data_IF_871164860581
#
_entry.id   IF_871164860581
#
_cell.length_a   1.000
_cell.length_b   1.000
_cell.length_c   1.000
_cell.angle_alpha   90.00
_cell.angle_beta   90.00
_cell.angle_gamma   90.00
#
_symmetry.space_group_name_H-M   'P 1'
#
loop_
_entity.id
_entity.type
_entity.pdbx_description
1 polymer ?
#
# COMPACT_ATOMS: atom_id res chain seq x y z
N UNK A 1 30.77 -22.99 -0.97
CA UNK A 1 29.23 -23.34 -0.36
C UNK A 1 28.55 -22.38 -0.03
N UNK A 2 29.37 -21.69 1.38
CA UNK A 2 28.54 -20.56 2.15
C UNK A 2 28.60 -19.09 1.41
N UNK A 3 29.48 -18.84 0.67
CA UNK A 3 29.87 -17.86 -0.52
C UNK A 3 28.85 -17.92 -1.62
N UNK A 4 28.61 -18.85 -2.29
CA UNK A 4 27.50 -18.87 -3.09
C UNK A 4 26.17 -18.84 -2.42
N UNK A 5 26.00 -19.30 -1.49
CA UNK A 5 24.06 -18.93 -0.79
C UNK A 5 24.29 -17.47 0.04
N UNK A 6 25.25 -16.82 0.49
CA UNK A 6 25.36 -15.58 0.70
C UNK A 6 25.02 -14.65 -0.36
N UNK A 7 26.02 -14.61 -1.70
CA UNK A 7 25.69 -13.77 -3.11
C UNK A 7 23.94 -14.09 -3.34
N UNK A 8 23.65 -15.27 -3.45
CA UNK A 8 22.26 -15.80 -4.15
C UNK A 8 21.09 -14.79 -2.86
N UNK A 9 21.32 -15.03 -1.53
CA UNK A 9 20.51 -14.16 -0.81
C UNK A 9 20.55 -12.80 -0.94
N UNK A 10 21.75 -11.82 -0.96
CA UNK A 10 21.85 -10.74 -1.36
C UNK A 10 21.43 -10.75 -2.77
N UNK A 11 21.30 -10.81 -3.83
CA UNK A 11 20.28 -10.96 -5.08
C UNK A 11 19.07 -10.94 -4.93
N UNK A 12 18.53 -11.71 -4.45
CA UNK A 12 17.08 -11.71 -3.95
C UNK A 12 16.08 -10.71 -2.88
N UNK A 13 17.23 -10.70 -1.74
CA UNK A 13 16.81 -8.97 -1.18
C UNK A 13 17.22 -7.91 -1.59
N UNK A 14 18.04 -7.48 -2.50
CA UNK A 14 18.05 -6.32 -3.57
C UNK A 14 16.57 -6.21 -4.34
N UNK A 15 16.56 -7.36 -5.01
CA UNK A 15 15.32 -7.66 -6.20
C UNK A 15 13.85 -7.35 -5.14
N UNK A 16 13.66 -8.03 -4.45
CA UNK A 16 12.45 -7.75 -3.39
C UNK A 16 12.74 -6.62 -2.67
N UNK A 17 13.28 -6.14 -2.23
CA UNK A 17 13.36 -4.94 -1.76
C UNK A 17 13.38 -3.37 -2.86
N UNK A 18 14.00 -3.66 -4.38
CA UNK A 18 13.60 -3.27 -5.08
C UNK A 18 12.17 -2.81 -5.79
N UNK A 19 11.73 -4.24 -5.87
CA UNK A 19 9.86 -4.33 -6.38
C UNK A 19 8.81 -3.43 -5.21
N UNK A 20 9.85 -3.29 -4.04
CA UNK A 20 8.71 -2.81 -3.32
C UNK A 20 8.92 -1.20 -2.90
N UNK A 21 10.43 -0.84 -3.03
CA UNK A 21 11.02 0.51 -3.48
C UNK A 21 10.00 1.15 -4.41
N UNK A 22 9.82 0.53 -5.78
CA UNK A 22 9.13 1.18 -6.76
C UNK A 22 7.59 0.99 -6.33
N UNK A 23 7.16 0.04 -5.71
CA UNK A 23 5.43 0.25 -5.13
C UNK A 23 5.41 1.41 -4.37
N UNK A 24 6.30 1.35 -3.78
CA UNK A 24 6.13 2.74 -2.35
C UNK A 24 6.38 4.33 -3.35
N UNK A 25 6.84 3.93 -4.32
CA UNK A 25 7.51 5.37 -4.42
C UNK A 25 6.06 6.14 -5.55
N UNK A 26 5.92 4.86 -6.51
CA UNK A 26 4.46 5.02 -7.06
C UNK A 26 3.24 5.67 -6.17
N UNK A 27 3.00 5.41 -4.98
CA UNK A 27 2.12 5.70 -3.82
C UNK A 27 2.67 6.79 -3.56
N UNK A 28 4.21 7.20 -3.26
CA UNK A 28 4.30 8.72 -2.70
C UNK A 28 4.15 9.78 -3.79
N UNK A 29 4.92 9.62 -4.89
CA UNK A 29 4.44 10.14 -5.84
C UNK A 29 2.53 10.84 -5.88
N UNK A 30 1.54 10.03 -6.15
CA UNK A 30 0.74 10.06 -5.95
C UNK A 30 0.14 10.87 -4.82
N UNK A 31 0.32 10.42 -3.45
CA UNK A 31 0.20 10.86 -2.01
C UNK A 31 0.70 13.00 -2.47
N UNK A 32 1.95 12.79 -2.96
CA UNK A 32 2.29 14.44 -3.15
C UNK A 32 1.36 14.74 -3.77
N UNK A 33 0.82 14.61 -4.62
CA UNK A 33 -0.60 15.64 -5.60
C UNK A 33 -1.74 15.87 -4.92
N UNK A 34 -2.00 14.95 -3.65
CA UNK A 34 -3.33 15.14 -2.68
C UNK A 34 -3.07 16.15 -2.17
N UNK A 35 -2.13 16.57 -1.05
CA UNK A 35 -1.83 17.71 -0.65
C UNK A 35 -0.54 17.41 0.53
N UNK A 36 -0.11 18.54 1.15
CA UNK A 36 1.19 18.24 2.23
C UNK A 36 0.88 16.99 2.97
N UNK A 37 -0.04 16.90 3.58
CA UNK A 37 0.27 16.09 4.51
C UNK A 37 -0.75 14.54 4.46
N UNK A 38 -0.73 13.93 3.25
CA UNK A 38 -1.25 12.55 3.33
C UNK A 38 0.08 11.28 3.35
N UNK A 39 -0.41 11.06 4.30
CA UNK A 39 0.37 10.23 5.14
C UNK A 39 0.19 8.19 4.24
N UNK A 40 1.52 7.47 3.88
CA UNK A 40 0.94 6.44 2.69
C UNK A 40 0.15 5.61 3.98
N UNK A 41 0.17 5.56 4.96
CA UNK A 41 -1.09 4.89 5.78
C UNK A 41 -2.26 5.33 5.57
N UNK A 42 -3.02 6.50 4.80
CA UNK A 42 -3.96 7.15 4.74
C UNK A 42 -3.86 6.42 3.34
N UNK A 43 -2.85 6.48 2.07
CA UNK A 43 -3.04 5.72 1.06
C UNK A 43 -3.49 4.46 1.10
N UNK A 44 -2.92 3.21 1.80
CA UNK A 44 -2.80 2.09 2.26
C UNK A 44 -3.94 1.31 2.91
N UNK A 45 -4.20 2.24 3.45
CA UNK A 45 -5.66 1.58 4.52
C UNK A 45 -5.91 1.49 6.09
N UNK A 46 -6.43 0.45 6.76
CA UNK A 46 -6.22 0.53 7.98
C UNK A 46 -5.26 -0.57 8.17
N UNK A 47 -4.37 -0.91 9.15
CA UNK A 47 -3.67 -2.06 9.75
C UNK A 47 -4.29 -2.80 10.50
N UNK A 48 -4.38 -4.21 10.15
CA UNK A 48 -5.22 -5.20 10.69
C UNK A 48 -5.33 -5.52 12.10
N UNK A 49 -4.54 -4.45 12.90
CA UNK A 49 -4.53 -4.54 14.43
C UNK A 49 -6.16 -4.15 15.08
N UNK A 50 -6.58 -3.67 14.38
CA UNK A 50 -8.27 -3.45 15.00
C UNK A 50 -9.63 -4.84 14.48
N UNK A 51 -10.35 -5.22 16.06
CA UNK A 51 -11.35 -6.06 15.42
C UNK A 51 -12.50 -5.66 14.50
N UNK A 52 -11.49 -4.35 13.55
CA UNK A 52 -12.82 -4.56 12.17
C UNK A 52 -11.82 -4.22 11.28
N UNK A 53 -12.04 -5.00 10.24
CA UNK A 53 -10.78 -5.41 8.79
C UNK A 53 -11.70 -4.03 8.27
N UNK A 54 -10.37 -2.93 8.63
CA UNK A 54 -10.91 -1.65 7.41
C UNK A 54 -10.39 -2.09 5.67
N UNK A 55 -11.15 -1.07 5.06
CA UNK A 55 -11.11 -1.24 4.07
C UNK A 55 -9.38 -0.65 3.76
N UNK A 56 -8.92 -1.81 2.57
CA UNK A 56 -7.31 -1.75 2.00
C UNK A 56 -7.24 -1.68 0.41
N UNK A 57 -6.38 -0.83 0.05
CA UNK A 57 -6.00 -0.14 -0.82
C UNK A 57 -5.99 -1.43 -2.05
N UNK A 58 -5.08 -2.56 -1.99
CA UNK A 58 -5.23 -4.03 -2.26
C UNK A 58 -6.60 -4.85 -2.35
N UNK A 59 -8.09 -4.17 -1.80
CA UNK A 59 -8.82 -5.14 -1.80
C UNK A 59 -9.47 -4.31 -3.32
N UNK A 60 -9.14 -3.52 -3.70
CA UNK A 60 -9.60 -2.81 -4.94
C UNK A 60 -8.84 -3.19 -6.27
N UNK A 61 -7.71 -4.11 -6.03
CA UNK A 61 -7.13 -4.52 -7.33
C UNK A 61 -7.77 -5.41 -7.92
N UNK A 62 -8.00 -5.21 -8.81
CA UNK A 62 -8.78 -6.29 -10.27
C UNK A 62 -7.86 -7.76 -10.37
N UNK A 63 -8.69 -8.88 -10.73
CA UNK A 63 -7.97 -9.87 -10.82
C UNK A 63 -6.62 -9.90 -11.97
N UNK A 64 -5.65 -10.07 -12.00
CA UNK A 64 -4.23 -10.55 -13.30
C UNK A 64 -4.72 -11.35 -14.03
N UNK A 65 -5.43 -11.06 -15.36
CA UNK A 65 -5.83 -12.68 -15.91
C UNK A 65 -4.74 -12.88 -16.64
N UNK A 66 -3.40 -12.29 -17.26
CA UNK A 66 -2.25 -12.56 -17.86
C UNK A 66 -1.26 -12.29 -17.09
N UNK A 67 -0.97 -12.73 -16.23
CA UNK A 67 0.05 -12.16 -15.36
C UNK A 67 1.44 -12.43 -15.60
N UNK A 68 2.29 -11.41 -15.96
CA UNK A 68 3.75 -11.86 -16.28
C UNK A 68 4.42 -12.84 -15.72
N UNK A 69 5.00 -13.78 -16.42
CA UNK A 69 5.51 -15.10 -15.44
C UNK A 69 7.49 -14.51 -15.16
N UNK A 70 7.54 -14.94 -14.07
CA UNK A 70 8.97 -14.95 -13.29
C UNK A 70 9.76 -15.72 -14.75
N UNK A 71 10.98 -15.46 -15.16
CA UNK A 71 11.83 -15.56 -15.99
C UNK A 71 12.93 -16.88 -15.56
N UNK A 72 13.37 -16.45 -14.35
CA UNK A 72 14.52 -16.99 -13.32
C UNK A 72 14.29 -17.58 -12.01
N UNK A 73 15.34 -18.93 -11.65
CA UNK A 73 14.45 -19.24 -10.66
C UNK A 73 14.46 -18.20 -9.28
N UNK A 74 15.47 -17.22 -9.31
CA UNK A 74 15.70 -16.15 -8.50
C UNK A 74 14.28 -15.14 -8.21
N UNK A 75 13.99 -14.75 -9.74
CA UNK A 75 12.27 -14.03 -9.89
C UNK A 75 11.09 -14.56 -9.31
N UNK A 76 11.23 -16.53 -9.51
CA UNK A 76 10.53 -17.37 -8.88
C UNK A 76 10.55 -17.16 -7.18
N UNK A 77 11.42 -16.89 -6.80
CA UNK A 77 11.34 -17.19 -4.95
C UNK A 77 11.20 -15.67 -4.76
N UNK A 78 11.17 -14.77 -4.96
CA UNK A 78 11.31 -13.49 -5.45
C UNK A 78 9.86 -13.07 -5.38
N UNK A 79 8.86 -13.55 -6.18
CA UNK A 79 7.70 -13.37 -6.25
C UNK A 79 6.71 -13.90 -5.21
N UNK A 80 7.21 -15.32 -4.95
CA UNK A 80 6.68 -15.85 -3.66
C UNK A 80 7.01 -15.11 -2.67
N UNK A 81 8.10 -14.42 -2.03
CA UNK A 81 8.05 -13.61 -1.04
C UNK A 81 7.70 -12.70 -1.25
N UNK A 82 7.18 -11.92 -2.28
CA UNK A 82 6.33 -10.58 -2.31
C UNK A 82 4.96 -11.10 -2.11
N UNK A 83 4.39 -11.83 -2.89
CA UNK A 83 3.03 -12.96 -2.49
C UNK A 83 3.21 -13.17 -0.99
N UNK A 84 3.63 -14.19 -0.41
CA UNK A 84 3.54 -15.21 0.76
C UNK A 84 4.51 -14.66 1.97
N UNK A 85 5.17 -13.40 1.75
CA UNK A 85 6.55 -13.02 3.12
C UNK A 85 7.43 -14.27 3.18
N UNK A 86 8.13 -14.02 4.30
CA UNK A 86 8.85 -14.85 4.87
C UNK A 86 8.25 -15.83 5.35
N UNK A 87 8.42 -17.07 5.25
CA UNK A 87 8.09 -18.21 5.86
C UNK A 87 8.24 -18.33 7.64
N UNK A 88 9.12 -16.93 8.28
CA UNK A 88 9.77 -17.87 9.55
C UNK A 88 9.40 -16.49 10.79
N UNK A 89 8.31 -15.74 10.65
CA UNK A 89 7.91 -14.60 10.94
C UNK A 89 6.37 -15.20 11.71
N UNK A 90 6.64 -15.35 12.73
CA UNK A 90 5.81 -15.70 13.91
C UNK A 90 5.11 -14.19 14.59
N UNK A 91 5.43 -13.21 13.83
CA UNK A 91 4.39 -11.79 13.65
C UNK A 91 3.45 -11.82 12.17
N UNK A 92 2.56 -12.18 12.54
CA UNK A 92 1.33 -11.02 11.03
C UNK A 92 1.44 -9.73 11.08
N UNK A 93 2.76 -9.36 10.93
CA UNK A 93 3.08 -7.70 10.78
C UNK A 93 3.12 -7.56 8.79
N UNK A 94 2.02 -6.36 8.63
CA UNK A 94 1.96 -6.19 7.25
C UNK A 94 2.89 -5.65 6.42
N UNK A 95 4.19 -5.87 7.09
CA UNK A 95 5.50 -5.62 6.16
C UNK A 95 6.06 -6.72 5.40
N UNK A 96 5.69 -7.97 5.12
CA UNK A 96 6.07 -9.00 4.90
C UNK A 96 5.58 -9.42 3.41
N UNK A 97 4.81 -9.55 3.24
CA UNK A 97 3.97 -8.97 1.80
C UNK A 97 3.99 -7.79 1.39
N UNK A 98 3.47 -7.99 -0.02
CA UNK A 98 3.16 -6.17 -0.40
C UNK A 98 2.88 -6.73 -1.78
N UNK A 99 1.41 -6.28 -0.98
CA UNK A 99 0.15 -6.92 -2.43
C UNK A 99 0.89 -6.06 -3.40
N UNK A 100 0.50 -4.79 -3.64
CA UNK A 100 1.07 -3.98 -4.21
C UNK A 100 1.81 -3.85 -5.29
N UNK A 101 3.38 -4.65 -4.42
CA UNK A 101 4.51 -4.88 -5.22
C UNK A 101 4.14 -5.73 -6.38
N UNK A 102 3.28 -6.95 -5.52
CA UNK A 102 3.01 -7.88 -6.04
C UNK A 102 2.23 -8.03 -7.62
N UNK A 103 1.23 -7.15 -7.91
CA UNK A 103 0.22 -6.61 -8.35
C UNK A 103 1.02 -6.17 -9.47
N UNK A 104 2.05 -5.51 -8.94
CA UNK A 104 2.87 -4.71 -10.35
C UNK A 104 3.89 -5.66 -10.75
N UNK A 105 4.06 -6.75 -10.14
CA UNK A 105 5.48 -7.35 -10.76
C UNK A 105 4.14 -8.32 -11.97
N UNK A 106 3.13 -8.87 -11.37
CA UNK A 106 2.09 -9.41 -12.48
C UNK A 106 1.65 -8.43 -13.28
N UNK A 107 1.81 -7.70 -13.55
CA UNK A 107 1.28 -6.61 -14.66
C UNK A 107 2.69 -5.80 -15.68
N UNK A 108 3.64 -5.64 -14.79
CA UNK A 108 4.97 -5.57 -15.77
C UNK A 108 5.98 -6.55 -15.76
N UNK A 109 6.34 -7.43 -15.06
CA UNK A 109 7.18 -7.95 -14.84
C UNK A 109 8.19 -7.53 -14.42
N UNK A 110 9.40 -8.67 -14.31
CA UNK A 110 10.30 -8.12 -12.70
C UNK A 110 11.77 -6.88 -13.65
N UNK A 111 11.92 -6.38 -15.38
CA UNK A 111 12.61 -5.89 -16.05
C UNK A 111 12.12 -4.30 -15.83
N UNK A 112 10.88 -4.36 -15.84
CA UNK A 112 10.02 -3.00 -15.68
C UNK A 112 10.45 -3.05 -13.91
N UNK A 113 9.77 -3.74 -13.17
CA UNK A 113 10.11 -3.26 -11.62
C UNK A 113 12.23 -3.08 -11.83
N UNK A 114 12.72 -3.22 -12.34
CA UNK A 114 13.94 -2.92 -11.78
C UNK A 114 14.20 -1.68 -12.74
N UNK A 115 13.69 -1.36 -13.57
CA UNK A 115 14.08 -0.15 -14.32
C UNK A 115 12.72 0.76 -13.43
N UNK A 116 12.00 0.65 -13.14
CA UNK A 116 11.27 1.71 -11.92
C UNK A 116 11.32 1.94 -10.59
N UNK A 117 12.26 0.93 -10.32
CA UNK A 117 13.28 0.99 -8.69
C UNK A 117 14.39 2.33 -9.06
N UNK A 118 15.12 1.64 -10.47
CA UNK A 118 16.45 3.28 -10.48
C UNK A 118 15.65 4.23 -10.71
N UNK A 119 14.40 4.12 -11.47
CA UNK A 119 13.76 5.48 -11.05
C UNK A 119 13.01 6.34 -10.05
N UNK A 120 12.61 5.18 -8.90
CA UNK A 120 12.30 5.46 -7.43
C UNK A 120 13.66 6.45 -6.86
N UNK A 121 14.71 5.50 -6.73
CA UNK A 121 15.97 6.23 -6.47
C UNK A 121 16.33 7.46 -6.76
N UNK A 122 15.70 7.83 -8.40
CA UNK A 122 15.93 9.24 -8.54
C UNK A 122 15.10 10.30 -7.71
N UNK A 123 13.80 9.71 -7.88
CA UNK A 123 12.39 10.58 -7.04
C UNK A 123 13.04 10.93 -5.83
N UNK A 124 13.29 9.47 -5.27
CA UNK A 124 13.93 10.08 -3.53
C UNK A 124 14.90 10.87 -3.05
N UNK A 125 15.80 11.29 -4.52
CA UNK A 125 16.52 12.07 -4.64
C UNK A 125 16.37 13.24 -5.15
N UNK A 126 15.35 13.18 -5.57
CA UNK A 126 15.07 14.96 -6.00
C UNK A 126 15.50 15.52 -7.12
N UNK A 127 16.00 13.97 -8.13
CA UNK A 127 16.68 14.28 -9.45
C UNK A 127 15.88 13.92 -10.52
N UNK A 128 14.33 13.72 -10.21
CA UNK A 128 13.33 13.19 -11.17
C UNK A 128 12.24 13.91 -10.63
N UNK A 129 11.05 14.62 -11.26
CA UNK A 129 9.87 15.13 -10.73
C UNK A 129 8.72 14.41 -10.52
N UNK A 130 8.11 14.49 -9.75
CA UNK A 130 6.60 13.61 -10.07
C UNK A 130 5.89 13.23 -11.22
N UNK A 131 6.04 14.45 -11.37
CA UNK A 131 4.89 14.64 -12.73
C UNK A 131 5.50 13.44 -13.92
N UNK A 132 6.47 13.61 -13.63
CA UNK A 132 7.22 12.83 -14.95
C UNK A 132 7.71 11.28 -14.48
N UNK A 133 7.99 11.37 -13.12
CA UNK A 133 7.83 10.08 -12.66
C UNK A 133 6.47 9.17 -13.05
N UNK A 134 5.16 9.84 -12.55
CA UNK A 134 4.06 9.30 -13.05
C UNK A 134 4.16 9.19 -14.44
N UNK A 135 4.18 10.05 -15.60
CA UNK A 135 4.14 9.88 -16.84
C UNK A 135 4.56 8.80 -17.54
N UNK A 136 5.92 8.12 -17.20
CA UNK A 136 6.15 6.91 -17.59
C UNK A 136 6.00 5.98 -16.79
N UNK A 137 5.69 6.13 -16.05
CA UNK A 137 5.42 5.00 -15.08
C UNK A 137 3.81 4.01 -16.16
N UNK A 138 4.09 2.75 -15.97
CA UNK A 138 3.01 2.03 -16.54
C UNK A 138 1.59 2.01 -16.45
N UNK A 139 1.34 3.13 -17.67
CA UNK A 139 -0.14 3.52 -17.52
C UNK A 139 -1.62 2.89 -16.96
N UNK A 140 -1.16 1.10 -17.23
CA UNK A 140 -2.11 0.17 -16.78
C UNK A 140 -2.22 -0.08 -14.65
N UNK A 141 -1.11 0.22 -14.58
CA UNK A 141 -0.54 -0.11 -12.92
C UNK A 141 -1.19 1.37 -12.74
N UNK A 142 -0.48 2.17 -12.79
CA UNK A 142 -1.14 4.03 -12.28
C UNK A 142 -2.80 3.91 -12.57
N UNK A 143 -3.30 3.72 -13.68
CA UNK A 143 -4.93 4.00 -13.33
C UNK A 143 -5.54 3.20 -12.56
N UNK A 144 -5.64 1.48 -11.81
CA UNK A 144 -5.67 0.52 -11.30
C UNK A 144 -5.48 0.97 -9.79
N UNK A 145 -4.01 1.48 -9.68
CA UNK A 145 -3.67 2.37 -8.27
C UNK A 145 -4.37 3.54 -7.83
N UNK A 146 -4.92 4.64 -9.08
CA UNK A 146 -5.71 5.91 -8.25
C UNK A 146 -7.18 5.25 -8.71
N UNK A 147 -7.70 4.85 -9.28
CA UNK A 147 -8.82 3.71 -8.99
C UNK A 147 -9.46 3.36 -7.69
N UNK A 148 -8.29 2.48 -7.16
CA UNK A 148 -8.13 1.74 -6.28
C UNK A 148 -8.35 2.58 -4.87
N UNK A 149 -7.35 3.77 -5.29
CA UNK A 149 -7.24 5.61 -3.92
C UNK A 149 -8.61 5.81 -3.79
N UNK A 150 -9.45 6.24 -5.24
CA UNK A 150 -10.56 6.94 -5.50
C UNK A 150 -11.85 5.99 -4.64
N UNK A 151 -11.51 4.70 -4.57
CA UNK A 151 -12.53 3.72 -3.67
C UNK A 151 -12.62 3.82 -2.79
N UNK A 152 -11.08 3.70 -2.33
CA UNK A 152 -10.74 3.87 -0.84
C UNK A 152 -11.47 5.38 -0.11
N UNK A 153 -11.41 6.21 -0.35
CA UNK A 153 -11.25 7.49 0.10
C UNK A 153 -13.25 7.82 -0.12
N UNK A 154 -13.46 6.92 -1.16
CA UNK A 154 -14.98 6.71 -1.04
C UNK A 154 -15.84 6.39 0.12
N UNK A 155 -14.99 4.81 0.27
CA UNK A 155 -15.90 3.94 1.62
C UNK A 155 -15.19 4.69 2.92
N UNK A 156 -14.31 6.07 3.05
CA UNK A 156 -14.15 6.86 3.97
C UNK A 156 -15.14 7.63 4.07
N UNK A 157 -15.53 8.33 3.09
CA UNK A 157 -16.55 9.20 2.87
C UNK A 157 -17.73 8.77 3.65
N UNK A 158 -18.17 7.49 3.33
CA UNK A 158 -19.38 6.90 3.64
C UNK A 158 -19.25 6.44 4.88
N UNK A 159 -18.25 6.39 5.57
CA UNK A 159 -18.34 6.22 7.10
C UNK A 159 -18.32 7.66 7.66
N UNK A 160 -17.82 8.56 7.35
CA UNK A 160 -18.35 10.10 7.68
C UNK A 160 -19.77 10.07 7.16
N UNK A 161 -20.61 10.09 6.49
CA UNK A 161 -22.16 10.45 6.43
C UNK A 161 -22.92 9.65 7.02
N UNK A 162 -21.82 8.21 7.84
CA UNK A 162 -22.87 7.41 8.72
C UNK A 162 -22.54 8.34 10.17
N UNK A 163 -22.03 8.97 10.80
CA UNK A 163 -21.35 9.64 11.61
C UNK A 163 -22.10 10.41 11.27
N UNK A 164 -22.72 11.52 10.23
CA UNK A 164 -23.32 12.86 10.14
C UNK A 164 -24.77 12.44 10.37
N UNK A 165 -25.14 11.60 10.23
CA UNK A 165 -26.52 10.96 9.90
C UNK A 165 -27.08 10.41 11.92
N UNK A 166 -26.13 9.60 12.19
CA UNK A 166 -26.02 9.67 14.46
C UNK A 166 -26.23 10.76 14.80
N UNK A 167 -25.12 11.71 14.13
CA UNK A 167 -25.50 12.91 14.71
C UNK A 167 -26.34 13.85 15.23
N UNK A 168 -26.98 14.19 13.94
CA UNK A 168 -28.02 14.17 13.03
C UNK A 168 -29.43 13.92 13.98
N UNK A 169 -29.77 12.52 14.04
CA UNK A 169 -30.69 11.94 14.92
C UNK A 169 -30.37 12.34 16.62
N UNK A 170 -29.54 12.09 16.70
CA UNK A 170 -29.12 12.56 18.12
C UNK A 170 -29.56 13.90 18.86
N UNK A 171 -29.62 14.99 17.65
CA UNK A 171 -29.96 16.06 17.77
C UNK A 171 -31.58 16.77 17.45
N UNK A 172 -32.36 15.72 16.76
CA UNK A 172 -33.57 15.68 16.95
C UNK A 172 -34.38 15.21 17.93
N UNK A 173 -33.58 14.43 18.92
CA UNK A 173 -34.42 13.60 20.15
C UNK A 173 -34.63 14.71 21.31
N UNK A 174 -35.22 14.97 21.98
CA UNK A 174 -35.69 15.76 23.06
C UNK A 174 -34.44 15.71 24.25
N UNK A 175 -33.79 16.16 24.45
CA UNK A 175 -32.49 16.01 26.18
C UNK A 175 -33.64 15.47 26.90
N UNK A 176 -33.94 14.57 27.23
CA UNK A 176 -34.45 13.69 28.57
C UNK A 176 -33.14 13.64 29.42
N UNK A 177 -33.08 14.52 30.40
CA UNK A 177 -32.13 14.46 31.35
C UNK A 177 -31.65 13.23 31.75
N UNK A 178 -30.27 13.05 31.41
CA UNK A 178 -29.05 12.12 31.62
C UNK A 178 -27.82 12.65 32.50
N UNK A 179 -27.26 12.00 33.27
CA UNK A 179 -26.71 12.47 34.68
C UNK A 179 -25.61 13.13 34.45
N UNK A 180 -25.11 14.46 35.15
CA UNK A 180 -23.39 14.48 34.69
C UNK A 180 -22.56 13.32 34.91
N UNK A 181 -22.28 12.76 34.35
CA UNK A 181 -20.88 11.65 34.42
C UNK A 181 -19.86 13.24 34.74
N UNK A 182 -18.94 12.71 36.11
CA UNK A 182 -17.98 12.98 37.21
C UNK A 182 -17.01 13.09 35.99
N UNK A 183 -16.17 13.76 35.45
CA UNK A 183 -14.74 13.87 35.21
C UNK A 183 -13.73 13.58 36.46
N UNK A 184 -13.20 12.04 35.82
CA UNK A 184 -11.94 11.43 36.76
C UNK A 184 -11.29 12.48 36.04
N UNK A 185 -10.26 13.09 36.78
CA UNK A 185 -9.07 13.69 36.16
C UNK A 185 -7.64 13.35 37.18
N UNK A 186 -7.34 11.94 36.02
CA UNK A 186 -6.45 11.36 37.04
C UNK A 186 -5.19 12.04 37.07
N UNK A 187 -4.64 12.81 38.21
CA UNK A 187 -3.11 13.54 38.13
C UNK A 187 -1.58 12.80 38.26
#
# INVERSE_FOLDING_TARGET
>A
HWETTAKHNLEIAQLYLGCKLAAIALLEALSSGLGLDVSLAMMMGELPDRADKGVRLESFFPEVEKPHQPQTALEIEVLNLLENGRAKSSSNTDLENSPLATFMVKIVGFDEMRYQCDRAKQLFRENLEVDDFITDFNPIVTEVVVDSIIKLFDSRKSTIYRYYDITSELKSKPQTNSPVRPFLSNG
#
